data_IF_674907741255
#
_entry.id   IF_674907741255
#
_cell.length_a   1.000
_cell.length_b   1.000
_cell.length_c   1.000
_cell.angle_alpha   90.00
_cell.angle_beta   90.00
_cell.angle_gamma   90.00
#
_symmetry.space_group_name_H-M   'P 1'
#
loop_
_entity.id
_entity.type
_entity.pdbx_description
1 polymer ?
#
# COMPACT_ATOMS: atom_id res chain seq x y z
N UNK A 1 -3.96 10.98 -8.63
CA UNK A 1 -3.15 9.73 -8.10
C UNK A 1 -3.70 8.91 -7.19
N UNK A 2 -4.94 8.38 -7.98
CA UNK A 2 -4.97 6.85 -7.72
C UNK A 2 -4.54 6.22 -8.39
N UNK A 3 -3.25 5.63 -7.95
CA UNK A 3 -2.45 4.98 -8.79
C UNK A 3 -3.34 4.08 -10.11
N UNK A 4 -2.38 4.14 -10.87
CA UNK A 4 -3.32 3.12 -12.28
C UNK A 4 -3.56 1.91 -10.96
N UNK A 5 -4.89 0.67 -11.70
CA UNK A 5 -4.81 -0.93 -11.01
C UNK A 5 -3.95 -1.62 -11.79
N UNK A 6 -2.60 -1.57 -10.89
CA UNK A 6 -1.66 -2.60 -11.82
C UNK A 6 -1.95 -4.07 -10.73
N UNK A 7 -1.67 -5.25 -11.01
CA UNK A 7 -1.59 -6.24 -10.73
C UNK A 7 -0.66 -6.58 -9.56
N UNK A 8 0.39 -4.93 -9.19
CA UNK A 8 1.56 -4.90 -8.27
C UNK A 8 0.85 -4.46 -6.95
N UNK A 9 -0.67 -3.83 -7.14
CA UNK A 9 -1.12 -2.85 -6.00
C UNK A 9 -2.35 -3.39 -5.72
N UNK A 10 -2.60 -4.51 -4.76
CA UNK A 10 -4.26 -4.87 -4.36
C UNK A 10 -4.83 -3.21 -3.67
N UNK A 11 -6.17 -2.71 -4.29
CA UNK A 11 -7.13 -2.11 -3.99
C UNK A 11 -8.29 -2.55 -3.36
N UNK A 12 -9.15 -1.61 -2.63
CA UNK A 12 -10.32 -1.46 -2.69
C UNK A 12 -10.95 -1.77 -3.37
N UNK A 13 -12.60 -2.47 -3.34
CA UNK A 13 -13.50 -2.04 -4.64
C UNK A 13 -14.59 -0.73 -4.36
N UNK A 14 -13.79 -0.19 -5.33
CA UNK A 14 -14.97 1.29 -5.43
C UNK A 14 -16.30 0.84 -5.22
N UNK A 15 -17.13 2.19 -5.16
CA UNK A 15 -18.99 2.23 -4.90
C UNK A 15 -19.25 1.49 -6.33
N UNK A 16 -18.82 1.98 -7.31
CA UNK A 16 -19.49 1.20 -8.62
C UNK A 16 -19.49 -0.16 -8.73
N UNK A 17 -18.18 -0.68 -8.07
CA UNK A 17 -17.61 -1.92 -8.29
C UNK A 17 -17.95 -2.94 -7.21
N UNK A 18 -18.95 -2.61 -6.23
CA UNK A 18 -19.68 -3.62 -5.31
C UNK A 18 -20.73 -3.97 -5.40
N UNK A 19 -21.27 -4.22 -6.44
CA UNK A 19 -22.62 -4.46 -7.30
C UNK A 19 -23.91 -4.16 -6.97
N UNK A 20 -24.93 -4.72 -7.17
CA UNK A 20 -25.96 -4.46 -7.02
C UNK A 20 -26.58 -4.43 -4.87
N UNK A 21 -27.47 -2.94 -5.07
CA UNK A 21 -27.69 -2.88 -3.61
C UNK A 21 -28.42 -3.45 -2.54
N UNK A 22 -27.67 -4.15 -1.74
CA UNK A 22 -28.59 -5.63 -0.71
C UNK A 22 -27.89 -6.59 -1.28
N UNK A 23 -27.47 -6.85 -2.40
CA UNK A 23 -26.75 -8.12 -2.97
C UNK A 23 -25.67 -8.74 -2.24
N UNK A 24 -25.91 -10.51 -2.18
CA UNK A 24 -24.68 -11.06 -1.08
C UNK A 24 -23.20 -10.81 -1.61
N UNK A 25 -22.71 -9.83 -3.07
CA UNK A 25 -21.93 -9.44 -3.54
C UNK A 25 -21.50 -8.54 -2.92
N UNK A 26 -22.14 -7.27 -2.84
CA UNK A 26 -21.68 -5.78 -2.23
C UNK A 26 -21.45 -6.34 -0.62
N UNK A 27 -21.75 -7.28 0.02
CA UNK A 27 -21.78 -7.98 1.67
C UNK A 27 -20.18 -8.14 1.50
N UNK A 28 -20.36 -9.32 0.69
CA UNK A 28 -18.60 -9.61 0.46
C UNK A 28 -17.68 -8.56 -0.22
N UNK A 29 -17.66 -7.81 -1.16
CA UNK A 29 -16.70 -6.45 -1.46
C UNK A 29 -16.47 -6.19 -0.68
N UNK A 30 -17.47 -5.25 0.43
CA UNK A 30 -17.60 -4.36 1.29
C UNK A 30 -16.80 -5.08 2.52
N UNK A 31 -16.90 -6.62 3.14
CA UNK A 31 -16.15 -7.15 3.65
C UNK A 31 -14.36 -6.89 3.79
N UNK A 32 -14.15 -7.64 2.23
CA UNK A 32 -12.89 -7.56 1.69
C UNK A 32 -12.15 -5.69 1.79
N UNK A 33 -13.17 -4.89 1.79
CA UNK A 33 -12.19 -3.50 1.78
C UNK A 33 -12.04 -3.64 3.32
N UNK A 34 -12.93 -3.89 4.11
CA UNK A 34 -12.75 -4.13 5.80
C UNK A 34 -11.22 -4.58 5.78
N UNK A 35 -11.44 -5.89 5.62
CA UNK A 35 -9.84 -6.71 6.16
C UNK A 35 -9.06 -6.08 4.95
N UNK A 36 -9.14 -5.82 3.69
CA UNK A 36 -7.57 -4.95 3.55
C UNK A 36 -7.37 -3.81 4.50
N UNK A 37 -8.25 -2.51 4.52
CA UNK A 37 -8.10 -1.75 5.35
C UNK A 37 -7.53 -2.13 6.86
N UNK A 38 -8.05 -3.32 7.62
CA UNK A 38 -7.38 -3.50 9.02
C UNK A 38 -6.10 -3.91 8.78
N UNK A 39 -5.61 -4.88 7.39
CA UNK A 39 -4.32 -4.75 7.13
C UNK A 39 -3.30 -3.73 6.87
N UNK A 40 -3.95 -2.92 6.27
CA UNK A 40 -3.21 -1.65 5.64
C UNK A 40 -2.84 -1.21 7.02
N UNK A 41 -3.71 -0.94 8.15
CA UNK A 41 -3.38 -0.07 9.30
C UNK A 41 -2.48 -0.78 10.12
N UNK A 42 -2.18 -2.22 10.26
CA UNK A 42 -1.12 -3.08 10.74
C UNK A 42 0.41 -2.80 10.11
N UNK A 43 0.21 -2.79 8.82
CA UNK A 43 1.62 -2.45 8.28
C UNK A 43 1.77 -1.23 8.35
N UNK A 44 1.03 -0.05 8.01
CA UNK A 44 1.28 1.51 8.50
C UNK A 44 1.47 1.53 9.43
N UNK A 45 1.56 1.22 10.73
CA UNK A 45 1.89 0.95 12.00
C UNK A 45 3.17 0.54 12.33
N UNK A 46 3.59 -0.73 11.94
CA UNK A 46 5.00 -1.19 11.59
C UNK A 46 5.86 -0.55 11.77
N UNK A 47 5.65 -0.04 10.03
CA UNK A 47 6.47 0.72 9.73
C UNK A 47 6.12 2.12 10.28
N UNK A 48 5.40 2.81 10.74
CA UNK A 48 5.50 4.15 11.86
C UNK A 48 6.49 3.62 13.14
N UNK A 49 6.43 2.52 13.85
CA UNK A 49 7.12 2.13 14.65
C UNK A 49 8.67 1.81 14.58
N UNK A 50 9.01 1.77 13.40
CA UNK A 50 10.21 1.83 12.22
C UNK A 50 11.01 2.78 12.04
N UNK A 51 9.57 3.40 11.65
CA UNK A 51 10.43 5.17 11.42
C UNK A 51 10.54 6.01 12.78
N UNK A 52 10.07 5.41 13.25
CA UNK A 52 10.28 6.42 14.79
C UNK A 52 11.45 6.01 15.82
N UNK A 53 11.34 4.65 15.45
CA UNK A 53 12.50 3.92 16.72
C UNK A 53 13.98 4.10 15.69
N UNK A 54 14.18 3.95 14.38
CA UNK A 54 15.20 4.38 13.80
C UNK A 54 15.09 5.73 12.11
N UNK A 55 15.37 6.24 12.79
CA UNK A 55 15.21 7.81 12.30
C UNK A 55 16.45 7.96 11.47
N UNK A 56 17.38 7.26 10.72
CA UNK A 56 18.14 7.04 10.13
C UNK A 56 17.45 6.58 8.57
N UNK A 57 16.10 5.44 9.06
CA UNK A 57 15.40 5.46 8.27
C UNK A 57 14.03 6.64 6.90
N UNK A 58 14.14 7.44 7.67
CA UNK A 58 13.85 9.28 6.89
C UNK A 58 14.81 9.52 6.07
N UNK A 59 16.30 9.47 6.59
CA UNK A 59 17.07 9.73 5.73
C UNK A 59 18.21 8.78 4.53
N UNK A 60 17.15 7.71 4.36
CA UNK A 60 17.53 6.93 2.95
C UNK A 60 16.90 6.54 2.19
N UNK A 61 16.09 7.98 1.59
CA UNK A 61 15.17 8.48 0.34
C UNK A 61 16.18 8.91 -0.63
N UNK A 62 17.48 8.71 -0.40
CA UNK A 62 18.25 8.77 -1.53
C UNK A 62 19.21 7.74 -2.25
N UNK A 63 18.32 6.03 -1.96
CA UNK A 63 19.09 5.08 -2.53
C UNK A 63 18.80 4.80 -3.72
N UNK A 64 19.54 4.91 -5.14
CA UNK A 64 19.34 4.29 -6.26
C UNK A 64 19.10 3.36 -6.38
N UNK A 65 19.79 2.10 -5.33
CA UNK A 65 19.35 1.09 -5.76
C UNK A 65 18.04 0.48 -4.67
N UNK A 66 17.38 0.33 -5.34
CA UNK A 66 15.61 -0.47 -4.97
C UNK A 66 16.08 -2.07 -4.19
N UNK A 67 17.02 -2.58 -4.56
CA UNK A 67 17.57 -4.34 -3.89
C UNK A 67 18.09 -3.97 -2.52
N UNK A 68 19.09 -2.85 -2.29
CA UNK A 68 19.71 -3.00 -1.14
C UNK A 68 18.54 -2.18 -0.19
N UNK A 69 18.10 -1.26 -0.66
CA UNK A 69 16.33 -0.68 0.01
C UNK A 69 15.85 -1.72 0.67
N UNK A 70 15.34 -2.96 -0.35
CA UNK A 70 14.76 -3.94 0.52
C UNK A 70 15.03 -4.55 1.57
N UNK A 71 16.60 -4.93 1.25
CA UNK A 71 17.58 -5.85 2.25
C UNK A 71 17.78 -5.12 3.61
N UNK A 72 18.08 -3.65 3.64
CA UNK A 72 17.99 -2.44 5.24
C UNK A 72 16.83 -2.52 5.54
N UNK A 73 15.58 -2.11 4.77
CA UNK A 73 14.10 -2.33 5.45
C UNK A 73 14.07 -4.01 6.15
N UNK A 74 14.26 -5.11 5.52
CA UNK A 74 14.33 -6.59 5.97
C UNK A 74 15.13 -6.63 7.33
N UNK A 75 16.01 -6.09 7.23
CA UNK A 75 17.54 -6.09 8.43
C UNK A 75 17.02 -5.49 9.36
N UNK A 76 16.74 -4.04 9.25
CA UNK A 76 15.24 -3.31 10.62
C UNK A 76 14.41 -3.76 10.85
N UNK A 77 13.65 -4.52 10.38
CA UNK A 77 12.53 -5.40 11.01
C UNK A 77 12.63 -6.42 11.43
N UNK A 78 13.58 -7.17 11.15
CA UNK A 78 14.42 -8.17 12.26
C UNK A 78 15.06 -7.79 13.64
N UNK A 79 15.60 -6.91 13.20
CA UNK A 79 16.34 -5.73 14.36
C UNK A 79 15.34 -5.42 15.09
N UNK A 80 14.33 -4.91 14.93
CA UNK A 80 12.91 -4.13 15.68
C UNK A 80 12.27 -5.64 16.10
N UNK A 81 12.47 -6.70 15.67
CA UNK A 81 11.73 -7.92 16.03
C UNK A 81 12.88 -8.37 17.49
N UNK A 82 13.93 -8.24 17.20
CA UNK A 82 14.99 -8.61 18.60
C UNK A 82 15.04 -7.70 19.27
N UNK A 83 15.04 -6.91 19.34
CA UNK A 83 14.74 -5.55 20.39
C UNK A 83 13.22 -5.70 21.36
N UNK A 84 12.36 -5.70 20.47
CA UNK A 84 11.15 -6.35 21.35
C UNK A 84 11.28 -7.38 22.23
N UNK A 85 11.86 -8.65 21.92
CA UNK A 85 12.05 -9.88 22.74
C UNK A 85 13.01 -9.56 23.40
N UNK A 86 14.04 -8.61 23.50
CA UNK A 86 15.14 -8.24 24.91
C UNK A 86 14.29 -7.29 25.77
N UNK A 87 13.03 -6.95 25.40
CA UNK A 87 12.26 -5.63 26.42
C UNK A 87 12.97 -4.89 26.31
N UNK A 88 13.35 -3.99 24.95
CA UNK A 88 13.78 -2.82 24.48
C UNK A 88 12.36 -2.29 23.62
N UNK A 89 11.76 -1.29 24.26
CA UNK A 89 10.92 -1.25 23.82
C UNK A 89 10.61 0.07 22.95
N UNK A 90 9.90 0.42 21.65
CA UNK A 90 9.74 1.64 21.46
C UNK A 90 9.59 3.00 21.91
N UNK A 91 8.97 3.01 22.55
CA UNK A 91 8.18 3.78 23.88
C UNK A 91 9.00 4.31 25.17
N UNK A 92 10.10 3.61 25.32
CA UNK A 92 10.82 3.80 26.22
C UNK A 92 12.41 4.75 25.32
N UNK A 93 12.49 4.85 24.27
CA UNK A 93 13.31 5.57 23.68
C UNK A 93 12.96 7.14 23.14
N UNK A 94 13.93 8.23 24.07
CA UNK A 94 14.07 9.66 24.02
C UNK A 94 13.36 9.80 22.78
N UNK A 95 12.31 10.83 22.71
CA UNK A 95 12.03 11.61 21.13
C UNK A 95 11.49 10.46 20.28
N UNK A 96 10.90 8.93 20.86
CA UNK A 96 10.38 8.84 19.71
C UNK A 96 8.83 9.15 19.61
N UNK A 97 8.65 9.55 18.43
CA UNK A 97 7.18 9.56 17.79
C UNK A 97 6.85 8.80 16.90
N UNK A 98 5.82 8.02 17.11
CA UNK A 98 5.20 6.66 16.24
C UNK A 98 4.78 8.08 14.78
N UNK A 99 5.77 7.62 13.72
CA UNK A 99 5.30 8.59 12.83
C UNK A 99 3.89 7.79 12.20
N UNK A 100 2.79 7.95 12.51
CA UNK A 100 1.43 8.01 11.60
C UNK A 100 1.86 9.19 10.46
N UNK A 101 1.62 8.23 9.41
CA UNK A 101 1.17 9.23 8.38
C UNK A 101 0.04 9.67 8.72
N UNK A 102 -0.61 10.77 8.80
CA UNK A 102 -1.85 11.70 9.38
C UNK A 102 -2.87 10.96 8.09
N UNK A 103 -3.59 10.18 7.89
CA UNK A 103 -4.51 10.05 7.06
C UNK A 103 -4.35 9.89 6.41
N UNK A 104 -4.07 9.38 4.58
CA UNK A 104 -4.78 9.26 3.82
C UNK A 104 -6.13 9.45 3.74
N UNK A 105 -6.66 10.18 3.80
CA UNK A 105 -8.52 10.32 3.89
C UNK A 105 -8.62 9.56 2.26
N UNK A 106 -9.55 8.16 2.32
CA UNK A 106 -9.82 7.83 1.45
C UNK A 106 -10.79 8.32 0.18
N UNK A 107 -10.76 10.12 0.33
CA UNK A 107 -11.09 10.28 -0.70
C UNK A 107 -10.58 11.77 -1.13
N UNK A 108 -9.26 11.06 -0.95
CA UNK A 108 -8.14 11.99 -1.65
C UNK A 108 -7.42 11.55 -2.52
N UNK A 109 -7.42 10.04 -2.13
CA UNK A 109 -7.02 9.12 -3.72
C UNK A 109 -7.81 9.15 -4.62
N UNK A 110 -9.59 9.90 -4.81
CA UNK A 110 -10.53 10.04 -5.31
C UNK A 110 -9.90 11.55 -6.41
N UNK A 111 -9.86 12.39 -5.21
CA UNK A 111 -9.79 13.79 -5.63
C UNK A 111 -8.25 14.27 -6.52
N UNK A 112 -7.36 13.47 -5.96
CA UNK A 112 -5.80 13.14 -6.35
C UNK A 112 -6.21 13.08 -8.29
N UNK A 113 -6.99 12.34 -8.40
CA UNK A 113 -7.29 11.44 -9.89
C UNK A 113 -7.78 12.45 -10.95
N UNK A 114 -8.22 13.75 -10.61
CA UNK A 114 -8.81 14.80 -11.40
C UNK A 114 -8.21 15.49 -11.95
N UNK A 115 -6.67 15.90 -11.20
CA UNK A 115 -5.87 16.78 -11.85
C UNK A 115 -4.64 16.38 -12.55
N UNK A 116 -5.10 14.80 -12.95
CA UNK A 116 -3.94 14.20 -14.25
C UNK A 116 -4.52 14.72 -15.75
N UNK A 117 -5.40 15.45 -16.04
CA UNK A 117 -5.84 15.60 -17.61
C UNK A 117 -5.68 16.38 -18.83
N UNK A 118 -3.88 16.82 -17.48
CA UNK A 118 -2.95 17.74 -18.60
C UNK A 118 -1.54 17.62 -18.71
N UNK A 119 -0.99 16.72 -18.81
CA UNK A 119 0.10 16.46 -19.17
C UNK A 119 0.41 15.37 -19.69
N UNK A 120 0.47 16.12 -21.10
CA UNK A 120 0.89 15.32 -22.46
C UNK A 120 2.98 15.32 -22.13
N UNK A 121 3.26 14.75 -22.42
CA UNK A 121 4.32 14.45 -23.49
C UNK A 121 5.56 14.01 -22.23
N UNK A 122 5.75 12.57 -22.47
CA UNK A 122 7.69 12.40 -22.81
C UNK A 122 7.97 10.65 -23.35
N UNK A 123 8.57 10.42 -23.99
CA UNK A 123 8.97 9.22 -24.81
C UNK A 123 9.35 8.20 -23.99
N UNK A 124 8.50 7.10 -24.29
CA UNK A 124 8.39 5.79 -23.74
C UNK A 124 9.90 4.90 -24.56
N UNK A 125 10.41 3.92 -24.18
CA UNK A 125 11.03 3.12 -24.39
C UNK A 125 10.58 1.99 -24.87
N UNK A 126 11.97 0.93 -25.44
CA UNK A 126 11.13 -0.25 -26.57
C UNK A 126 11.03 -1.35 -25.09
N UNK A 127 11.57 -1.35 -24.04
CA UNK A 127 11.11 -2.37 -23.23
C UNK A 127 9.70 -2.17 -22.43
N UNK A 128 8.84 -1.08 -22.74
CA UNK A 128 7.40 -0.83 -22.64
C UNK A 128 6.41 -1.38 -23.25
N UNK A 129 6.50 -2.40 -24.55
CA UNK A 129 5.29 -2.63 -25.24
C UNK A 129 4.60 -3.56 -24.80
N UNK A 130 4.45 -4.51 -23.42
CA UNK A 130 3.75 -5.20 -23.39
C UNK A 130 2.54 -5.17 -22.27
N UNK A 131 3.11 -3.99 -21.56
CA UNK A 131 2.22 -3.61 -20.19
C UNK A 131 1.54 -2.32 -20.43
N UNK A 132 0.41 -2.77 -21.49
CA UNK A 132 -1.09 -1.51 -21.67
C UNK A 132 -1.20 -1.31 -20.37
N UNK A 133 -1.84 -0.41 -20.45
CA UNK A 133 -2.97 0.25 -19.37
C UNK A 133 -4.19 -0.67 -18.98
N UNK A 134 -4.83 -1.19 -20.14
CA UNK A 134 -5.78 -2.13 -20.06
C UNK A 134 -5.68 -3.44 -19.25
N UNK A 135 -3.86 -4.01 -19.86
CA UNK A 135 -3.43 -4.64 -19.33
C UNK A 135 -3.44 -4.99 -17.55
N UNK A 136 -2.62 -4.07 -17.32
CA UNK A 136 -2.58 -3.70 -15.85
C UNK A 136 -3.86 -4.05 -15.43
N UNK A 137 -4.81 -3.45 -15.65
CA UNK A 137 -5.90 -2.96 -15.02
C UNK A 137 -7.38 -4.32 -14.65
N UNK A 138 -6.76 -5.18 -15.91
CA UNK A 138 -7.26 -6.58 -15.91
C UNK A 138 -6.65 -7.46 -14.97
N UNK A 139 -5.56 -7.64 -14.99
CA UNK A 139 -4.94 -8.57 -14.07
C UNK A 139 -4.77 -8.37 -12.28
N UNK A 140 -4.76 -6.68 -12.35
CA UNK A 140 -5.33 -6.30 -11.29
C UNK A 140 -7.03 -6.78 -10.54
N UNK A 141 -7.01 -6.53 -11.55
CA UNK A 141 -9.00 -7.13 -11.21
C UNK A 141 -9.01 -8.32 -11.17
N UNK A 142 -8.32 -9.50 -11.78
CA UNK A 142 -8.17 -10.89 -11.23
C UNK A 142 -7.58 -11.09 -10.37
N UNK A 143 -6.37 -10.52 -9.92
CA UNK A 143 -5.97 -10.48 -8.42
C UNK A 143 -7.15 -10.26 -6.96
N UNK A 144 -8.07 -8.84 -7.24
CA UNK A 144 -8.76 -8.70 -6.20
C UNK A 144 -9.74 -9.87 -6.08
N UNK A 145 -10.54 -10.61 -7.35
CA UNK A 145 -11.29 -11.48 -7.07
C UNK A 145 -10.87 -12.84 -7.05
N UNK A 146 -9.16 -13.33 -7.01
CA UNK A 146 -8.76 -13.92 -6.79
C UNK A 146 -8.55 -14.21 -4.92
N UNK A 147 -8.42 -13.05 -4.69
CA UNK A 147 -8.05 -12.95 -3.01
C UNK A 147 -9.55 -12.97 -2.36
N UNK A 148 -10.29 -12.32 -2.82
CA UNK A 148 -12.20 -12.25 -2.56
C UNK A 148 -12.25 -13.54 -2.55
N UNK A 149 -13.03 -14.08 -2.83
CA UNK A 149 -12.70 -15.68 -3.40
C UNK A 149 -12.14 -16.74 -2.58
N UNK A 150 -10.98 -16.55 -2.13
CA UNK A 150 -10.25 -17.50 -1.24
C UNK A 150 -10.55 -16.92 0.09
N UNK A 151 -10.62 -15.74 0.46
CA UNK A 151 -10.78 -15.03 1.93
C UNK A 151 -12.29 -15.49 2.38
N UNK A 152 -13.54 -14.97 1.53
CA UNK A 152 -14.85 -15.05 1.56
C UNK A 152 -16.13 -15.81 0.54
N UNK A 153 -15.57 -16.85 0.21
CA UNK A 153 -16.11 -18.36 -0.34
C UNK A 153 -16.46 -19.13 0.66
#
# INVERSE_FOLDING_TARGET
>A
MGYPTTPYTLRPFADNDLGARGSAEEARRKAFNRHLAGQRIIIEHAFGDLKGRFRSLCDLGTMDNMEELYKVIEAMLVLHNICIILGDRPEEIEDFEQVMDAGHDEESELQSARWEQGLDGESMTSSQLHETDLYLRTKGRHVQLRVLNKLFN
#
